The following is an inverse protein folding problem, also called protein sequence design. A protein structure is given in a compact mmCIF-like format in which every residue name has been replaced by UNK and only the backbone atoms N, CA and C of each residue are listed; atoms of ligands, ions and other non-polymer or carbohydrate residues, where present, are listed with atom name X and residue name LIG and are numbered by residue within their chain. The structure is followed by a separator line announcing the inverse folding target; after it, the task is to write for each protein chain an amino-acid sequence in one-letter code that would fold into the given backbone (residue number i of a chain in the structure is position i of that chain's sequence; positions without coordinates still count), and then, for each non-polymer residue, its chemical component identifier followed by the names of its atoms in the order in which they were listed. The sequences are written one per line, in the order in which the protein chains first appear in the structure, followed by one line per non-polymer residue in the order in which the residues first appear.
data_IF_735601351516
#
_entry.id   IF_735601351516
#
_cell.length_a   1.000
_cell.length_b   1.000
_cell.length_c   1.000
_cell.angle_alpha   90.00
_cell.angle_beta   90.00
_cell.angle_gamma   90.00
#
_symmetry.space_group_name_H-M   'P 1'
#
loop_
_entity.id
_entity.type
_entity.pdbx_description
1 polymer ?
#
# COMPACT_ATOMS: atom_id res chain seq x y z
N UNK A 1 37.94 4.86 0.37
CA UNK A 1 36.55 5.61 0.02
C UNK A 1 35.73 4.23 -0.50
N UNK A 2 34.92 4.09 0.80
CA UNK A 2 33.49 2.90 0.81
C UNK A 2 33.17 2.96 -0.45
N UNK A 3 32.56 2.02 -1.58
CA UNK A 3 31.25 2.01 -2.28
C UNK A 3 29.74 2.76 -1.79
N UNK A 4 29.14 3.11 -2.30
CA UNK A 4 27.41 3.40 -2.34
C UNK A 4 27.24 2.07 -1.86
N UNK A 5 26.46 1.89 -0.92
CA UNK A 5 26.08 0.14 -0.11
C UNK A 5 24.39 0.22 -1.80
N UNK A 6 25.13 -0.91 -1.39
CA UNK A 6 23.62 -1.09 -2.40
C UNK A 6 22.10 -1.67 -2.11
N UNK A 7 21.42 -1.07 -3.04
CA UNK A 7 19.82 -0.65 -2.09
C UNK A 7 18.70 -1.85 -3.18
N UNK A 8 17.84 -2.46 -2.92
CA UNK A 8 17.57 -2.60 -1.13
C UNK A 8 18.04 -3.14 -0.23
N UNK A 9 17.79 -2.52 0.95
CA UNK A 9 18.88 -3.19 1.95
C UNK A 9 17.81 -4.11 2.56
N UNK A 10 18.60 -5.70 2.95
CA UNK A 10 17.69 -6.68 3.46
C UNK A 10 17.19 -6.37 4.78
N UNK A 11 16.06 -7.01 5.60
CA UNK A 11 15.38 -6.78 6.67
C UNK A 11 16.42 -8.24 7.22
N UNK A 12 17.21 -7.92 8.31
CA UNK A 12 17.53 -9.03 9.70
C UNK A 12 16.27 -9.24 10.25
N UNK A 13 15.49 -8.77 10.90
CA UNK A 13 14.39 -8.93 11.68
C UNK A 13 13.15 -8.33 10.81
N UNK A 14 12.46 -9.42 10.08
CA UNK A 14 10.88 -9.24 9.43
C UNK A 14 10.43 -8.19 9.79
N UNK A 15 10.64 -7.78 11.37
CA UNK A 15 9.08 -6.73 12.18
C UNK A 15 9.89 -5.81 12.20
N UNK A 16 10.62 -5.45 11.95
CA UNK A 16 11.51 -3.69 11.68
C UNK A 16 12.26 -3.78 10.52
N UNK A 17 12.59 -2.79 9.88
CA UNK A 17 13.11 -1.73 8.49
C UNK A 17 14.68 -2.06 9.05
N UNK A 18 15.10 -2.18 7.90
CA UNK A 18 16.75 -2.67 8.00
C UNK A 18 17.14 -1.81 8.46
N UNK A 19 18.26 -1.94 9.64
CA UNK A 19 19.14 -1.39 10.09
C UNK A 19 19.97 0.17 9.83
N UNK A 20 20.44 -0.46 8.28
CA UNK A 20 20.99 0.97 7.53
C UNK A 20 19.81 2.28 7.92
N UNK A 21 18.86 1.87 7.71
CA UNK A 21 17.68 3.40 7.50
C UNK A 21 17.92 3.67 8.85
N UNK A 22 17.78 2.99 9.86
CA UNK A 22 18.39 3.76 11.16
C UNK A 22 19.67 4.40 11.62
N UNK A 23 20.58 3.96 11.45
CA UNK A 23 21.82 4.64 11.06
C UNK A 23 21.79 5.72 10.38
N UNK A 24 21.52 5.76 8.86
CA UNK A 24 21.32 6.72 7.83
C UNK A 24 19.93 8.08 8.51
N UNK A 25 19.14 7.90 9.15
CA UNK A 25 18.47 8.77 9.95
C UNK A 25 19.62 9.55 11.26
N UNK A 26 20.12 8.57 11.25
CA UNK A 26 21.29 9.40 12.79
C UNK A 26 22.09 10.39 12.01
N UNK A 27 22.99 9.53 11.13
CA UNK A 27 24.08 10.26 10.56
C UNK A 27 23.93 11.18 9.38
N UNK A 28 23.21 10.58 8.36
CA UNK A 28 23.24 10.68 6.93
C UNK A 28 21.65 10.72 6.09
N UNK A 29 20.75 11.96 7.05
CA UNK A 29 19.43 11.29 6.28
C UNK A 29 18.83 11.43 4.91
N UNK A 30 20.31 11.64 3.92
CA UNK A 30 20.01 11.62 1.96
C UNK A 30 21.29 10.70 1.93
N UNK A 31 20.89 9.37 2.42
CA UNK A 31 22.02 8.43 1.71
C UNK A 31 22.29 8.01 0.22
N UNK A 32 23.39 8.25 -0.34
CA UNK A 32 23.93 7.73 -1.60
C UNK A 32 23.74 6.39 -1.64
N UNK A 33 23.28 5.84 -2.98
CA UNK A 33 22.79 4.05 -2.50
C UNK A 33 23.09 3.53 -4.17
N UNK A 34 23.78 2.51 -4.43
CA UNK A 34 23.63 1.89 -5.66
C UNK A 34 22.84 1.13 -6.46
N UNK A 35 22.24 1.13 -7.67
CA UNK A 35 20.45 0.32 -7.86
C UNK A 35 21.42 -0.71 -8.62
N UNK A 36 20.50 -2.15 -8.86
CA UNK A 36 20.75 -2.85 -9.40
C UNK A 36 21.28 -3.02 -10.90
N UNK A 37 21.27 -2.10 -11.71
CA UNK A 37 22.10 -1.34 -12.58
C UNK A 37 23.12 -0.45 -12.77
N UNK A 38 23.84 -0.30 -11.50
CA UNK A 38 24.89 0.34 -11.54
C UNK A 38 24.50 1.94 -11.29
N UNK A 39 23.34 2.23 -11.03
CA UNK A 39 22.89 3.88 -11.14
C UNK A 39 23.00 4.42 -9.95
N UNK A 40 23.42 5.48 -9.36
CA UNK A 40 23.15 6.10 -7.95
C UNK A 40 22.07 6.78 -8.03
N UNK A 41 21.01 6.32 -6.96
CA UNK A 41 20.24 7.18 -6.37
C UNK A 41 20.31 7.59 -4.98
N UNK A 42 19.21 8.11 -4.05
CA UNK A 42 18.89 8.53 -3.15
C UNK A 42 18.06 8.16 -2.16
N UNK A 43 18.59 7.47 -0.96
CA UNK A 43 17.40 6.76 -0.08
C UNK A 43 17.33 8.38 0.86
N UNK A 44 16.01 9.02 1.79
CA UNK A 44 15.64 9.81 2.39
C UNK A 44 15.11 9.00 3.52
N UNK A 45 15.38 9.38 4.69
CA UNK A 45 15.01 8.65 6.03
C UNK A 45 14.72 9.31 6.77
N UNK A 46 14.49 10.61 6.79
CA UNK A 46 14.05 11.27 8.30
C UNK A 46 12.29 11.70 7.68
N UNK A 47 11.52 12.27 8.74
CA UNK A 47 10.33 12.44 8.11
C UNK A 47 10.43 13.76 7.17
N UNK A 48 11.20 14.74 8.08
CA UNK A 48 10.98 16.54 7.05
C UNK A 48 10.95 16.31 6.40
N UNK A 49 12.48 15.44 6.25
CA UNK A 49 12.62 15.63 4.19
C UNK A 49 11.86 15.23 3.77
N UNK A 50 11.38 13.99 3.72
CA UNK A 50 10.46 13.19 2.69
C UNK A 50 8.98 13.80 2.76
N UNK A 51 8.60 14.53 3.86
CA UNK A 51 7.44 15.81 4.05
C UNK A 51 7.59 16.87 2.78
N UNK A 52 9.09 17.56 2.77
CA UNK A 52 9.47 18.45 2.32
C UNK A 52 9.45 17.68 0.54
N UNK A 53 9.72 16.79 0.35
CA UNK A 53 9.69 16.20 -0.90
C UNK A 53 8.58 15.81 -1.63
N UNK A 54 7.83 15.55 -0.70
CA UNK A 54 6.83 14.91 -1.18
C UNK A 54 5.32 15.93 -1.04
N UNK A 55 5.70 17.08 -0.67
CA UNK A 55 4.22 18.23 -0.92
C UNK A 55 5.45 19.38 -1.90
N UNK A 56 5.98 19.50 -2.53
CA UNK A 56 6.79 20.07 -4.15
C UNK A 56 6.95 19.21 -4.86
N UNK A 57 5.58 19.05 -5.32
CA UNK A 57 5.60 18.54 -7.01
C UNK A 57 6.32 18.97 -7.71
N UNK A 58 6.70 20.85 -8.08
CA UNK A 58 7.29 21.88 -8.45
C UNK A 58 8.72 21.32 -9.39
N UNK A 59 9.28 20.48 -7.89
CA UNK A 59 10.85 20.70 -7.77
C UNK A 59 11.14 18.89 -8.11
N UNK A 60 9.91 17.67 -7.53
CA UNK A 60 10.31 16.72 -7.48
C UNK A 60 9.28 15.86 -8.38
N UNK A 61 9.24 15.40 -9.51
CA UNK A 61 8.56 14.78 -10.45
C UNK A 61 8.46 13.33 -9.86
N UNK A 62 7.09 13.17 -9.71
CA UNK A 62 6.34 11.13 -9.50
C UNK A 62 6.17 10.87 -10.56
N UNK A 63 6.47 11.39 -12.18
CA UNK A 63 6.02 10.51 -12.82
C UNK A 63 6.72 9.16 -13.55
N UNK A 64 6.13 8.34 -13.65
CA UNK A 64 6.40 7.23 -13.80
C UNK A 64 7.10 6.99 -15.37
N UNK A 65 8.28 6.05 -15.66
CA UNK A 65 8.64 5.50 -16.99
C UNK A 65 9.83 6.62 -17.50
N UNK A 66 10.19 8.01 -16.58
CA UNK A 66 11.14 8.17 -16.86
C UNK A 66 12.36 7.25 -16.78
N UNK A 67 13.59 8.15 -17.40
CA UNK A 67 14.74 7.49 -18.05
C UNK A 67 15.77 7.61 -16.31
N UNK A 68 15.27 8.32 -15.79
CA UNK A 68 16.11 8.80 -14.17
C UNK A 68 15.37 7.99 -13.43
N UNK A 69 14.34 7.81 -13.54
CA UNK A 69 12.69 7.00 -12.04
C UNK A 69 13.65 6.11 -11.65
N UNK A 70 13.96 6.07 -10.31
CA UNK A 70 14.36 4.78 -9.59
C UNK A 70 13.85 3.77 -9.60
N UNK A 71 14.59 2.60 -10.25
CA UNK A 71 13.88 1.14 -9.43
C UNK A 71 14.62 0.19 -9.15
N UNK A 72 14.05 -0.89 -8.26
CA UNK A 72 14.64 -1.56 -7.44
C UNK A 72 15.06 -2.64 -8.30
N UNK A 73 14.33 -3.51 -9.25
CA UNK A 73 14.76 -4.23 -10.30
C UNK A 73 14.38 -3.54 -12.00
N UNK A 74 14.55 -4.91 -13.19
CA UNK A 74 14.47 -4.45 -14.84
C UNK A 74 12.92 -4.73 -14.33
N UNK A 75 12.10 -5.92 -13.62
CA UNK A 75 11.27 -5.96 -13.98
C UNK A 75 9.86 -4.43 -13.57
N UNK A 76 10.26 -3.81 -12.81
CA UNK A 76 10.18 -2.71 -12.02
C UNK A 76 10.04 -1.73 -13.41
N UNK A 77 10.67 -1.36 -13.94
CA UNK A 77 11.14 -0.53 -15.01
C UNK A 77 10.19 -0.56 -15.73
N UNK A 78 9.64 -2.10 -16.58
CA UNK A 78 8.82 -2.27 -17.53
C UNK A 78 7.47 -1.86 -17.10
N UNK A 79 7.13 -2.66 -15.71
CA UNK A 79 6.10 -1.89 -14.92
C UNK A 79 4.71 -0.56 -15.28
N UNK A 80 7.00 0.29 -14.69
CA UNK A 80 6.37 1.88 -14.41
C UNK A 80 6.36 2.20 -15.74
N UNK A 81 7.35 1.77 -16.64
CA UNK A 81 6.73 2.28 -18.63
C UNK A 81 5.19 1.81 -18.80
N UNK A 82 4.28 1.02 -18.50
CA UNK A 82 3.40 0.63 -18.66
C UNK A 82 2.10 1.25 -17.87
N UNK A 83 2.55 2.04 -16.57
CA UNK A 83 1.76 2.93 -15.48
C UNK A 83 1.02 3.93 -16.60
N UNK A 84 -0.58 3.77 -16.84
CA UNK A 84 -1.56 5.09 -17.07
C UNK A 84 -1.92 5.32 -16.66
N UNK A 85 -2.29 4.89 -15.30
CA UNK A 85 -3.14 5.42 -13.96
C UNK A 85 -2.37 6.35 -13.46
N UNK A 86 -3.07 7.65 -12.78
CA UNK A 86 -2.60 9.01 -12.01
C UNK A 86 -1.44 8.99 -10.83
N UNK A 87 -1.35 7.68 -10.58
CA UNK A 87 -0.49 7.44 -9.54
C UNK A 87 0.91 7.76 -10.01
N UNK A 88 1.33 7.29 -11.33
CA UNK A 88 2.07 7.76 -12.20
C UNK A 88 2.40 8.89 -13.12
N UNK A 89 1.38 9.96 -12.61
CA UNK A 89 1.56 10.98 -13.15
C UNK A 89 1.73 12.14 -12.34
N UNK A 90 2.37 13.53 -12.90
CA UNK A 90 2.58 14.81 -12.69
C UNK A 90 1.34 15.78 -12.55
N UNK A 91 0.95 17.08 -12.09
CA UNK A 91 0.16 17.97 -12.34
C UNK A 91 0.64 18.86 -13.88
N UNK A 92 -0.18 19.14 -14.12
CA UNK A 92 -2.18 18.87 -14.26
C UNK A 92 -2.76 17.42 -14.21
N UNK A 93 -2.04 17.07 -14.59
CA UNK A 93 -2.73 15.49 -15.15
C UNK A 93 -3.12 14.74 -13.96
N UNK A 94 -2.44 14.55 -13.19
CA UNK A 94 -2.59 13.97 -12.00
C UNK A 94 -4.21 14.54 -11.18
N UNK A 95 -3.92 15.94 -11.28
CA UNK A 95 -5.09 16.70 -10.58
C UNK A 95 -6.49 16.32 -11.47
N UNK A 96 -6.66 15.90 -12.98
CA UNK A 96 -7.19 15.83 -13.46
C UNK A 96 -8.21 14.58 -13.63
N UNK A 97 -6.99 13.52 -13.46
CA UNK A 97 -7.75 12.18 -12.76
C UNK A 97 -8.33 11.71 -11.12
N UNK A 98 -7.39 12.76 -10.60
CA UNK A 98 -7.23 12.04 -9.36
C UNK A 98 -8.71 12.98 -8.53
N UNK A 99 -9.28 13.99 -9.01
CA UNK A 99 -10.90 14.69 -8.78
C UNK A 99 -11.86 13.21 -8.87
N UNK A 100 -11.95 12.78 -10.55
CA UNK A 100 -13.07 12.01 -10.77
C UNK A 100 -13.00 10.87 -9.70
N UNK A 101 -12.13 10.68 -9.32
CA UNK A 101 -12.44 9.55 -8.29
C UNK A 101 -12.47 9.62 -6.61
N UNK A 102 -11.88 11.17 -6.30
CA UNK A 102 -11.96 11.82 -4.91
C UNK A 102 -13.09 11.36 -4.06
N UNK A 103 -14.62 11.85 -4.87
CA UNK A 103 -15.34 11.46 -3.98
C UNK A 103 -16.03 10.22 -4.06
N UNK A 104 -15.65 9.29 -5.04
CA UNK A 104 -16.01 7.56 -4.33
C UNK A 104 -15.32 6.90 -3.15
N UNK A 105 -14.17 7.97 -3.15
CA UNK A 105 -13.31 7.42 -1.77
C UNK A 105 -13.73 8.25 -0.51
N UNK A 106 -14.85 9.24 -0.42
CA UNK A 106 -15.51 10.10 0.47
C UNK A 106 -15.84 8.98 1.53
N UNK A 107 -15.62 9.98 3.07
CA UNK A 107 -15.72 8.76 4.32
C UNK A 107 -17.06 8.69 4.12
N UNK A 108 -17.87 9.60 3.75
CA UNK A 108 -19.54 9.00 3.92
C UNK A 108 -20.10 7.53 3.14
N UNK A 109 -19.17 7.69 1.59
CA UNK A 109 -19.27 6.60 0.92
C UNK A 109 -18.42 5.17 1.53
N UNK A 110 -16.60 5.30 1.92
CA UNK A 110 -16.21 4.17 2.62
C UNK A 110 -17.34 3.96 4.04
N UNK A 111 -17.74 4.78 4.88
CA UNK A 111 -18.92 4.29 6.03
C UNK A 111 -19.72 3.45 5.51
N UNK A 112 -20.15 3.61 4.25
CA UNK A 112 -21.55 3.43 4.22
C UNK A 112 -21.32 1.73 3.70
N UNK A 113 -20.48 1.64 3.48
CA UNK A 113 -19.77 -0.06 3.07
C UNK A 113 -19.76 -0.90 4.05
N UNK A 114 -19.31 -0.12 5.45
CA UNK A 114 -18.84 -0.76 6.40
C UNK A 114 -19.89 -2.38 6.77
N UNK A 115 -21.02 -2.34 6.92
CA UNK A 115 -22.10 -3.30 7.05
C UNK A 115 -21.51 -4.22 6.45
N UNK A 116 -21.33 -4.35 5.31
CA UNK A 116 -20.96 -5.51 4.25
C UNK A 116 -19.71 -5.66 4.15
N UNK A 117 -18.29 -5.24 4.35
CA UNK A 117 -17.32 -5.22 5.04
C UNK A 117 -16.94 -6.17 5.81
N UNK A 118 -18.15 -5.59 6.97
CA UNK A 118 -18.25 -6.62 8.57
C UNK A 118 -18.88 -7.82 7.71
N UNK A 119 -19.56 -8.08 7.36
CA UNK A 119 -20.20 -9.36 6.38
C UNK A 119 -19.57 -10.47 6.19
N UNK A 120 -18.79 -9.67 5.66
CA UNK A 120 -17.45 -10.43 4.47
C UNK A 120 -16.85 -11.02 5.55
N UNK A 121 -16.46 -10.38 6.08
CA UNK A 121 -15.01 -10.89 7.57
C UNK A 121 -15.82 -11.77 8.07
N UNK A 122 -17.07 -11.82 8.98
CA UNK A 122 -17.90 -13.07 9.93
C UNK A 122 -18.33 -14.18 9.00
N UNK A 123 -18.16 -13.94 7.11
CA UNK A 123 -18.51 -15.08 6.10
C UNK A 123 -17.18 -15.53 6.26
N UNK A 124 -15.85 -14.87 6.24
CA UNK A 124 -14.33 -15.66 6.13
C UNK A 124 -14.13 -15.91 7.62
N UNK A 125 -14.42 -15.95 8.42
CA UNK A 125 -14.48 -16.47 10.03
C UNK A 125 -15.11 -17.86 9.78
N UNK A 126 -16.32 -17.88 9.58
CA UNK A 126 -17.13 -18.79 9.48
C UNK A 126 -16.21 -20.16 8.43
N UNK A 127 -15.73 -19.67 7.58
CA UNK A 127 -15.25 -20.77 6.98
C UNK A 127 -13.79 -21.20 7.46
N UNK A 128 -12.95 -20.30 8.36
CA UNK A 128 -11.78 -20.61 9.13
C UNK A 128 -12.48 -21.58 10.22
N UNK A 129 -13.21 -21.21 10.75
CA UNK A 129 -13.82 -22.20 11.95
C UNK A 129 -14.14 -23.47 11.45
N UNK A 130 -14.90 -23.46 10.43
CA UNK A 130 -15.18 -24.91 9.54
C UNK A 130 -14.26 -25.75 9.14
N UNK A 131 -13.24 -25.01 8.93
CA UNK A 131 -11.65 -25.92 8.14
C UNK A 131 -10.86 -26.55 9.61
N UNK A 132 -11.16 -25.74 10.80
CA UNK A 132 -10.78 -25.93 12.13
C UNK A 132 -9.11 -25.74 12.14
N UNK A 133 -8.43 -26.09 13.41
CA UNK A 133 -7.38 -25.64 13.49
C UNK A 133 -5.96 -27.23 12.83
N UNK A 134 -5.24 -26.52 12.79
CA UNK A 134 -4.16 -25.12 12.85
C UNK A 134 -4.81 -24.76 11.05
N UNK A 135 -4.77 -23.62 10.90
CA UNK A 135 -5.28 -23.06 9.87
C UNK A 135 -3.87 -22.00 9.37
N UNK A 136 -3.58 -21.70 7.99
CA UNK A 136 -3.12 -20.46 7.38
C UNK A 136 -3.56 -19.62 7.55
N UNK A 137 -3.74 -18.23 8.20
CA UNK A 137 -5.19 -17.64 8.04
C UNK A 137 -4.11 -16.20 7.12
N UNK A 138 -3.46 -16.26 6.11
CA UNK A 138 -3.04 -15.78 5.31
C UNK A 138 -3.66 -16.14 3.90
N UNK A 139 -3.29 -17.07 3.42
CA UNK A 139 -4.03 -17.49 2.70
C UNK A 139 -6.08 -17.40 2.69
N UNK A 140 -6.26 -18.07 3.51
CA UNK A 140 -7.73 -18.04 4.18
C UNK A 140 -8.30 -16.83 4.35
N UNK A 141 -7.66 -15.88 5.28
CA UNK A 141 -8.66 -14.61 5.42
C UNK A 141 -7.84 -13.55 4.81
N UNK A 142 -6.42 -13.25 5.19
CA UNK A 142 -5.94 -12.01 4.90
C UNK A 142 -5.57 -11.55 3.55
N UNK A 143 -5.63 -11.89 2.59
CA UNK A 143 -5.84 -12.49 0.77
C UNK A 143 -6.84 -12.34 0.53
N UNK A 144 -7.86 -12.78 0.97
CA UNK A 144 -9.32 -12.86 0.32
C UNK A 144 -10.33 -11.39 1.02
N UNK A 145 -10.14 -11.25 1.95
CA UNK A 145 -10.72 -10.27 2.79
C UNK A 145 -10.42 -8.73 1.89
N UNK A 146 -9.52 -8.48 1.58
CA UNK A 146 -8.99 -6.97 1.01
C UNK A 146 -9.68 -7.44 -0.49
N UNK A 147 -9.38 -8.23 -0.98
CA UNK A 147 -10.04 -8.81 -2.62
C UNK A 147 -11.66 -8.54 -2.87
N UNK A 148 -12.39 -9.22 -1.70
CA UNK A 148 -13.29 -9.08 -1.54
C UNK A 148 -14.42 -8.31 -1.75
N UNK A 149 -13.47 -6.93 -0.53
CA UNK A 149 -13.81 -6.03 -0.17
C UNK A 149 -13.71 -4.81 -1.70
N UNK A 150 -12.35 -4.81 -2.62
CA UNK A 150 -12.49 -4.37 -3.63
C UNK A 150 -13.58 -4.93 -4.93
N UNK A 151 -13.85 -5.84 -4.79
CA UNK A 151 -14.84 -6.19 -5.43
C UNK A 151 -16.28 -5.79 -5.06
N UNK A 152 -16.62 -5.61 -4.27
CA UNK A 152 -17.72 -4.79 -3.64
C UNK A 152 -17.64 -3.33 -3.81
N UNK A 153 -16.81 -2.89 -3.90
CA UNK A 153 -16.25 -1.37 -4.06
C UNK A 153 -16.82 -1.47 -5.61
N UNK A 154 -16.07 -2.03 -6.66
CA UNK A 154 -16.07 -2.22 -8.30
C UNK A 154 -17.25 -2.71 -8.68
N UNK A 155 -18.13 -3.32 -7.58
CA UNK A 155 -19.42 -3.95 -8.11
C UNK A 155 -19.17 -5.30 -8.89
N UNK A 156 -18.20 -5.82 -8.96
CA UNK A 156 -17.09 -7.04 -9.46
C UNK A 156 -17.91 -8.15 -8.88
N UNK A 157 -18.35 -9.51 -9.99
CA UNK A 157 -19.01 -10.62 -9.76
C UNK A 157 -18.21 -11.27 -8.04
N UNK A 158 -18.62 -12.07 -7.43
CA UNK A 158 -17.57 -12.47 -5.88
C UNK A 158 -16.64 -13.47 -6.97
N UNK A 159 -16.87 -14.24 -7.44
CA UNK A 159 -15.86 -15.81 -8.70
C UNK A 159 -14.90 -14.97 -8.99
N UNK A 160 -14.91 -13.67 -9.50
CA UNK A 160 -13.64 -13.01 -10.24
C UNK A 160 -12.72 -12.91 -9.10
N UNK A 161 -12.89 -12.51 -7.51
CA UNK A 161 -11.51 -11.99 -6.69
C UNK A 161 -10.53 -12.88 -7.12
N UNK A 162 -10.47 -14.64 -7.59
CA UNK A 162 -9.19 -15.07 -7.54
C UNK A 162 -8.18 -14.53 -8.75
N UNK A 163 -8.82 -14.44 -9.74
CA UNK A 163 -8.31 -13.98 -10.79
C UNK A 163 -7.71 -12.52 -10.58
N UNK A 164 -8.61 -11.61 -10.08
CA UNK A 164 -7.83 -9.95 -9.39
C UNK A 164 -6.88 -10.34 -8.58
N UNK A 165 -6.69 -11.55 -7.68
CA UNK A 165 -5.53 -11.72 -6.91
C UNK A 165 -4.38 -12.04 -7.94
N UNK A 166 -4.50 -12.97 -8.42
CA UNK A 166 -3.52 -13.14 -9.34
C UNK A 166 -2.45 -12.19 -10.27
N UNK A 167 -3.68 -11.53 -11.12
CA UNK A 167 -2.66 -10.42 -11.71
C UNK A 167 -2.87 -9.07 -10.35
N UNK A 168 -3.13 -8.68 -9.22
CA UNK A 168 -2.75 -7.67 -8.55
C UNK A 168 -1.23 -8.13 -7.79
N UNK A 169 -1.04 -9.68 -7.38
CA UNK A 169 0.34 -10.34 -6.80
C UNK A 169 1.34 -10.48 -8.02
N UNK A 170 1.17 -10.68 -9.23
CA UNK A 170 1.98 -10.60 -10.22
C UNK A 170 2.99 -9.45 -10.54
N UNK A 171 2.38 -8.31 -10.04
CA UNK A 171 3.27 -7.12 -10.50
C UNK A 171 4.35 -6.07 -9.04
N UNK A 172 3.74 -7.23 -7.74
CA UNK A 172 5.12 -6.92 -6.73
C UNK A 172 5.97 -7.27 -6.34
N UNK A 173 5.82 -9.10 -6.98
CA UNK A 173 7.43 -9.70 -7.08
C UNK A 173 8.66 -9.24 -7.38
N UNK A 174 9.88 -9.19 -6.60
CA UNK A 174 11.33 -8.70 -7.23
C UNK A 174 11.46 -10.05 -8.32
N UNK A 175 10.83 -11.42 -8.44
CA UNK A 175 11.40 -12.44 -8.96
C UNK A 175 11.02 -12.87 -10.42
N UNK A 176 9.50 -11.73 -10.56
CA UNK A 176 8.50 -12.11 -11.38
C UNK A 176 9.70 -11.73 -13.57
N UNK A 177 9.56 -12.47 -14.14
CA UNK A 177 9.79 -11.75 -15.40
C UNK A 177 8.63 -10.63 -15.95
N UNK A 178 9.68 -9.74 -16.65
CA UNK A 178 9.12 -8.77 -17.01
C UNK A 178 7.76 -8.44 -17.71
N UNK A 179 7.28 -9.78 -18.42
CA UNK A 179 6.66 -10.11 -19.70
C UNK A 179 5.48 -10.18 -18.86
N UNK A 180 5.45 -11.35 -17.73
CA UNK A 180 4.51 -11.73 -16.98
C UNK A 180 3.72 -10.63 -16.54
N UNK A 181 4.67 -9.33 -15.76
CA UNK A 181 3.85 -8.76 -15.19
C UNK A 181 3.36 -7.69 -15.83
N UNK A 182 3.67 -7.35 -17.32
CA UNK A 182 3.17 -6.67 -18.42
C UNK A 182 1.90 -7.39 -18.41
N UNK A 183 1.68 -8.48 -18.87
CA UNK A 183 0.65 -9.46 -19.20
C UNK A 183 -0.62 -9.43 -18.61
N UNK A 184 -0.15 -9.73 -16.98
CA UNK A 184 -1.09 -10.09 -15.81
C UNK A 184 -1.69 -8.59 -16.11
N UNK A 185 -0.95 -6.85 -15.94
CA UNK A 185 -1.31 -5.57 -15.79
C UNK A 185 -2.36 -5.42 -16.91
N UNK A 186 -1.69 -6.14 -18.33
CA UNK A 186 -3.35 -5.80 -19.07
C UNK A 186 -4.09 -6.63 -19.50
N UNK A 187 -4.31 -8.13 -18.74
CA UNK A 187 -5.53 -8.98 -18.30
C UNK A 187 -6.35 -8.28 -17.48
N UNK A 188 -5.50 -7.16 -16.30
CA UNK A 188 -6.80 -6.64 -15.96
C UNK A 188 -6.93 -5.60 -15.62
N UNK A 189 -6.60 -5.08 -16.60
CA UNK A 189 -7.05 -3.38 -17.67
C UNK A 189 -8.25 -4.12 -18.45
N UNK A 190 -8.22 -5.33 -19.38
CA UNK A 190 -9.00 -5.52 -19.86
C UNK A 190 -10.57 -6.44 -18.94
N UNK A 191 -10.13 -6.94 -18.41
CA UNK A 191 -11.08 -7.01 -17.32
C UNK A 191 -11.98 -6.11 -16.89
N UNK A 192 -11.40 -4.53 -15.96
CA UNK A 192 -12.23 -3.68 -16.12
C UNK A 192 -12.78 -2.69 -17.29
N UNK A 193 -12.56 -3.16 -18.33
CA UNK A 193 -13.37 -2.41 -19.64
C UNK A 193 -14.29 -3.01 -19.89
N UNK A 194 -13.72 -4.48 -19.80
CA UNK A 194 -15.70 -5.51 -19.76
C UNK A 194 -16.92 -4.86 -18.75
N UNK A 195 -15.77 -4.89 -17.64
CA UNK A 195 -16.90 -4.82 -16.61
C UNK A 195 -17.72 -3.19 -17.13
N UNK A 196 -16.86 -2.14 -17.32
CA UNK A 196 -17.63 -0.88 -17.77
C UNK A 196 -18.51 -1.09 -18.58
N UNK A 197 -18.01 -1.87 -19.73
CA UNK A 197 -18.93 -1.89 -21.03
C UNK A 197 -20.35 -2.93 -20.35
N UNK A 198 -19.72 -3.69 -19.48
CA UNK A 198 -21.45 -4.07 -19.05
C UNK A 198 -22.25 -3.26 -18.10
N UNK A 199 -21.37 -2.08 -17.79
CA UNK A 199 -22.31 -1.48 -16.83
C UNK A 199 -22.60 0.01 -17.24
N UNK A 200 -22.40 0.12 -18.37
CA UNK A 200 -22.88 1.30 -19.74
C UNK A 200 -24.23 0.42 -19.94
N UNK A 201 -24.47 -1.40 -20.31
CA UNK A 201 -25.44 -1.19 -20.84
C UNK A 201 -26.53 -1.48 -19.65
N UNK A 202 -26.06 -1.82 -18.43
CA UNK A 202 -27.12 -2.38 -17.21
C UNK A 202 -26.72 -1.86 -15.77
N UNK A 203 -26.47 -0.83 -15.51
CA UNK A 203 -26.03 0.05 -14.64
C UNK A 203 -26.87 -0.64 -13.02
N UNK A 204 -25.80 -0.07 -11.88
CA UNK A 204 -25.96 -0.98 -10.68
C UNK A 204 -25.59 -0.01 -9.84
N UNK A 205 -25.73 -0.27 -8.40
CA UNK A 205 -25.48 0.55 -7.28
C UNK A 205 -23.91 0.20 -6.77
N UNK A 206 -23.09 1.11 -8.30
CA UNK A 206 -21.66 0.54 -7.56
C UNK A 206 -20.59 1.47 -7.84
N UNK A 207 -19.49 1.65 -7.90
CA UNK A 207 -18.74 2.82 -8.24
C UNK A 207 -18.33 2.55 -9.88
N UNK A 208 -18.32 1.82 -10.51
CA UNK A 208 -18.14 1.64 -12.22
C UNK A 208 -19.12 2.02 -12.53
N UNK A 209 -20.80 2.05 -12.28
CA UNK A 209 -22.00 3.00 -12.61
C UNK A 209 -21.43 4.27 -12.47
N UNK A 210 -21.95 4.81 -10.99
CA UNK A 210 -21.07 6.24 -10.93
C UNK A 210 -20.31 6.46 -11.54
N UNK A 211 -18.84 6.44 -11.99
CA UNK A 211 -17.94 7.04 -12.54
C UNK A 211 -18.67 6.80 -14.51
N UNK A 212 -19.44 6.44 -14.45
CA UNK A 212 -19.39 6.21 -15.73
C UNK A 212 -20.79 7.20 -16.25
N UNK A 213 -21.73 7.26 -15.06
CA UNK A 213 -22.44 8.21 -15.25
C UNK A 213 -21.52 9.74 -15.11
N UNK A 214 -21.20 10.09 -13.92
CA UNK A 214 -20.58 11.94 -13.77
C UNK A 214 -19.01 12.01 -14.85
N UNK A 215 -18.73 10.81 -14.99
CA UNK A 215 -17.44 11.56 -16.13
C UNK A 215 -17.35 10.64 -17.59
N UNK A 216 -17.93 9.15 -17.87
CA UNK A 216 -17.61 8.77 -18.88
C UNK A 216 -18.87 8.76 -19.66
N UNK A 217 -20.10 9.58 -19.48
CA UNK A 217 -20.81 9.42 -20.43
C UNK A 217 -20.72 11.42 -20.91
N UNK A 218 -20.40 12.18 -19.82
CA UNK A 218 -20.23 13.70 -20.27
C UNK A 218 -18.75 13.65 -21.69
N UNK A 219 -17.97 12.76 -21.55
CA UNK A 219 -16.74 12.42 -22.52
C UNK A 219 -15.86 13.17 -21.62
N UNK A 220 -15.27 13.08 -20.41
CA UNK A 220 -14.13 13.79 -19.48
C UNK A 220 -13.50 12.51 -19.28
N UNK A 221 -13.95 11.46 -19.40
CA UNK A 221 -13.09 10.12 -18.79
C UNK A 221 -13.45 9.30 -20.15
N UNK A 222 -11.89 8.31 -21.02
CA UNK A 222 -12.61 7.36 -21.72
C UNK A 222 -12.50 6.28 -21.13
N UNK A 223 -13.23 5.20 -21.65
CA UNK A 223 -13.49 3.68 -21.49
C UNK A 223 -12.03 3.10 -20.67
N UNK A 224 -11.25 3.72 -21.95
CA UNK A 224 -9.70 2.86 -21.94
C UNK A 224 -8.72 3.52 -20.67
N UNK A 225 -9.00 4.81 -20.16
CA UNK A 225 -8.63 5.90 -19.21
C UNK A 225 -9.24 5.20 -18.09
N UNK A 226 -10.26 4.93 -17.73
CA UNK A 226 -11.11 4.23 -16.61
C UNK A 226 -10.66 2.89 -16.58
N UNK A 227 -10.17 2.06 -17.19
CA UNK A 227 -10.06 0.74 -17.33
C UNK A 227 -8.64 0.13 -16.71
N UNK A 228 -7.73 2.03 -17.17
CA UNK A 228 -6.50 1.55 -16.75
C UNK A 228 -6.20 2.22 -15.15
N UNK A 229 -6.87 3.09 -14.95
CA UNK A 229 -7.30 3.72 -14.05
C UNK A 229 -7.87 2.74 -12.28
N UNK A 230 -8.81 1.87 -13.33
CA UNK A 230 -9.61 0.86 -12.29
C UNK A 230 -8.38 -0.18 -12.30
N UNK A 231 -7.53 -0.46 -12.75
CA UNK A 231 -6.68 -2.08 -12.59
C UNK A 231 -5.84 -1.15 -11.59
N UNK A 232 -5.52 -0.01 -11.75
CA UNK A 232 -5.10 0.53 -10.49
C UNK A 232 -5.29 0.42 -9.29
N UNK A 233 -6.42 0.58 -9.20
CA UNK A 233 -7.28 1.09 -7.81
C UNK A 233 -7.40 -0.51 -6.98
N UNK A 234 -7.97 -1.71 -8.17
CA UNK A 234 -8.08 -2.71 -7.52
C UNK A 234 -7.00 -3.86 -6.98
N UNK A 235 -5.87 -3.23 -7.87
CA UNK A 235 -4.43 -3.68 -7.69
C UNK A 235 -3.79 -3.17 -6.13
N UNK A 236 -4.12 -1.87 -5.97
CA UNK A 236 -3.36 -1.24 -4.91
C UNK A 236 -4.62 -1.36 -3.40
N UNK A 237 -5.47 -1.55 -3.29
CA UNK A 237 -6.13 -1.76 -2.43
C UNK A 237 -5.93 -2.99 -1.91
N UNK A 238 -5.26 -4.46 -2.61
CA UNK A 238 -5.29 -5.74 -2.32
C UNK A 238 -4.15 -6.24 -1.14
N UNK A 239 -2.87 -5.88 -1.77
CA UNK A 239 -1.47 -6.29 -1.74
C UNK A 239 -1.54 -5.57 0.09
N UNK A 240 -1.66 -4.26 0.05
CA UNK A 240 -0.92 -3.31 1.02
C UNK A 240 -1.87 -3.84 2.14
N UNK A 241 -3.38 -3.74 2.31
CA UNK A 241 -4.13 -4.09 3.42
C UNK A 241 -3.93 -5.77 3.31
N UNK A 242 -3.97 -6.73 2.69
CA UNK A 242 -3.57 -8.40 3.08
C UNK A 242 -2.19 -8.08 4.07
N UNK A 243 -0.70 -7.32 3.58
CA UNK A 243 -0.11 -7.20 4.61
C UNK A 243 -0.25 -6.82 5.91
N UNK A 244 -0.98 -5.97 5.54
CA UNK A 244 -2.05 -5.26 7.14
C UNK A 244 -2.20 -6.23 8.39
N UNK A 245 -2.88 -7.06 7.61
CA UNK A 245 -4.31 -7.61 8.28
C UNK A 245 -2.95 -9.01 8.94
N UNK A 246 -2.05 -9.39 7.92
CA UNK A 246 -1.19 -10.34 8.65
C UNK A 246 -0.07 -10.40 9.48
N UNK A 247 0.25 -8.79 9.49
CA UNK A 247 1.05 -8.87 10.38
C UNK A 247 0.52 -7.91 11.67
N UNK A 248 -0.81 -7.38 11.47
CA UNK A 248 -1.87 -6.87 12.74
C UNK A 248 -1.93 -8.28 13.32
N UNK A 249 -2.59 -9.58 12.44
CA UNK A 249 -2.88 -11.04 13.47
C UNK A 249 -1.58 -11.25 14.15
N UNK A 250 -0.58 -11.00 13.37
CA UNK A 250 1.12 -11.39 14.11
C UNK A 250 1.11 -10.46 15.51
N UNK A 251 0.75 -9.37 15.44
CA UNK A 251 1.31 -8.87 16.72
C UNK A 251 0.29 -9.16 17.91
N UNK A 252 -0.68 -9.75 17.07
CA UNK A 252 -2.30 -9.68 18.14
C UNK A 252 -1.57 -10.93 19.34
N UNK A 253 -1.53 -12.03 18.27
CA UNK A 253 -0.64 -13.45 18.47
C UNK A 253 0.19 -13.12 19.63
N UNK A 254 1.40 -11.88 19.22
CA UNK A 254 2.56 -11.94 20.02
C UNK A 254 2.55 -11.42 21.63
N UNK A 255 1.46 -10.67 21.14
CA UNK A 255 1.08 -9.77 22.95
C UNK A 255 -0.65 -10.04 23.08
N UNK A 256 -0.17 -11.46 24.06
CA UNK A 256 -2.04 -11.57 24.75
C UNK A 256 -2.66 -10.49 25.43
N UNK A 257 -1.43 -9.57 26.26
CA UNK A 257 -2.22 -8.59 26.89
C UNK A 257 -2.39 -7.59 26.48
N UNK A 258 -2.40 -7.12 24.76
CA UNK A 258 -2.90 -6.33 23.91
C UNK A 258 -4.21 -6.70 23.46
N UNK A 259 -4.21 -8.08 23.20
CA UNK A 259 -5.27 -9.07 22.76
C UNK A 259 -6.29 -8.66 23.55
N UNK A 260 -6.21 -8.94 25.00
CA UNK A 260 -6.84 -9.37 26.00
C UNK A 260 -8.03 -7.39 26.05
N UNK A 261 -6.76 -6.16 26.15
CA UNK A 261 -7.17 -5.07 26.52
C UNK A 261 -8.18 -4.78 25.06
N UNK A 262 -7.91 -4.59 24.35
CA UNK A 262 -8.46 -4.90 22.61
C UNK A 262 -10.13 -5.71 22.90
N UNK A 263 -10.03 -6.78 23.22
CA UNK A 263 -11.57 -7.00 23.87
C UNK A 263 -12.45 -6.30 24.91
N UNK A 264 -11.72 -6.00 25.83
CA UNK A 264 -12.09 -5.40 26.79
C UNK A 264 -12.32 -4.02 26.48
N UNK A 265 -11.98 -3.44 25.54
CA UNK A 265 -12.07 -1.95 25.53
C UNK A 265 -12.08 -1.66 23.73
N UNK A 266 -12.95 -2.47 22.75
CA UNK A 266 -13.27 -2.44 21.31
C UNK A 266 -12.60 -1.05 20.91
N UNK A 267 -13.12 0.36 21.40
CA UNK A 267 -13.03 1.27 21.08
C UNK A 267 -11.26 1.74 20.93
N UNK A 268 -10.36 1.37 21.36
CA UNK A 268 -8.96 0.70 21.17
C UNK A 268 -9.27 0.74 20.22
N UNK A 269 -9.42 -0.37 19.27
CA UNK A 269 -9.29 -0.51 17.60
C UNK A 269 -8.64 0.23 16.77
N UNK A 270 -9.51 1.47 17.14
CA UNK A 270 -8.68 2.51 16.05
C UNK A 270 -7.52 2.94 16.09
N UNK A 271 -7.22 3.22 17.45
CA UNK A 271 -5.48 3.66 17.47
C UNK A 271 -4.49 2.74 17.55
N UNK A 272 -5.48 1.10 17.42
CA UNK A 272 -4.25 0.54 17.25
C UNK A 272 -3.83 0.25 16.27
N UNK A 273 -5.41 0.17 15.08
CA UNK A 273 -5.12 0.58 13.45
C UNK A 273 -3.63 1.53 12.94
N UNK A 274 -4.09 2.85 13.59
CA UNK A 274 -3.13 3.78 13.44
C UNK A 274 -1.77 3.37 13.97
N UNK A 275 -1.34 2.97 15.04
CA UNK A 275 -0.18 2.14 15.11
C UNK A 275 0.49 1.52 14.95
N UNK A 276 -0.12 0.44 14.39
CA UNK A 276 -0.04 -1.09 13.14
C UNK A 276 0.20 -0.31 12.28
N UNK A 277 -0.47 0.59 11.33
CA UNK A 277 0.20 1.20 10.37
C UNK A 277 1.65 2.09 10.33
N UNK A 278 1.76 2.96 11.62
CA UNK A 278 2.82 3.41 11.80
C UNK A 278 4.09 2.09 11.61
N UNK A 279 3.73 1.35 12.25
CA UNK A 279 4.82 0.36 13.27
C UNK A 279 5.21 -0.62 11.81
N UNK A 280 4.31 -1.17 11.06
CA UNK A 280 4.55 -2.07 10.18
C UNK A 280 5.20 -1.19 8.78
N UNK A 281 4.35 -0.30 8.32
CA UNK A 281 4.40 0.76 6.76
C UNK A 281 4.91 -0.03 5.94
N UNK A 282 3.95 -0.65 5.37
CA UNK A 282 3.64 -1.80 4.57
C UNK A 282 4.36 -1.52 3.20
N UNK A 283 4.75 -0.25 2.60
CA UNK A 283 5.36 -0.29 1.64
C UNK A 283 7.03 0.68 1.28
N UNK A 284 7.62 -0.41 0.97
CA UNK A 284 9.03 -0.23 1.63
C UNK A 284 9.87 0.44 0.51
N UNK A 285 9.78 0.06 -0.60
CA UNK A 285 10.61 1.32 -1.50
C UNK A 285 9.53 2.24 -2.53
N UNK A 286 8.95 2.77 -2.28
CA UNK A 286 7.75 3.60 -2.20
C UNK A 286 7.54 5.11 -1.33
N UNK A 287 7.06 6.17 -1.82
CA UNK A 287 7.13 6.47 -2.59
C UNK A 287 8.39 7.11 -3.68
N UNK A 288 8.75 7.10 -4.86
CA UNK A 288 9.91 7.65 -5.89
C UNK A 288 9.45 8.77 -5.74
N UNK A 289 10.77 9.90 -6.13
CA UNK A 289 10.49 11.05 -7.25
C UNK A 289 12.01 11.21 -8.17
N UNK A 290 11.87 12.03 -9.00
CA UNK A 290 12.99 12.37 -9.34
C UNK A 290 13.24 14.02 -9.39
N UNK A 291 13.99 14.98 -9.38
CA UNK A 291 14.69 15.81 -8.75
C UNK A 291 14.77 16.83 -10.70
N UNK A 292 13.75 17.39 -10.57
CA UNK A 292 13.55 18.41 -11.77
C UNK A 292 14.69 19.61 -12.33
N UNK A 293 15.02 19.84 -10.62
CA UNK A 293 16.31 20.92 -10.98
C UNK A 293 17.01 20.61 -10.03
N UNK A 294 18.58 21.34 -9.72
CA UNK A 294 19.11 21.03 -8.52
C UNK A 294 18.83 21.59 -7.23
N UNK A 295 18.47 20.56 -6.22
CA UNK A 295 18.33 20.95 -5.30
C UNK A 295 18.98 20.70 -4.31
N UNK A 296 18.95 21.22 -2.85
CA UNK A 296 19.61 20.85 -1.73
C UNK A 296 19.05 20.31 -0.39
N UNK A 297 19.40 19.45 -0.23
CA UNK A 297 18.13 18.48 0.89
C UNK A 297 18.96 17.89 2.02
N UNK A 298 18.36 18.87 3.15
CA UNK A 298 19.32 18.43 4.51
C UNK A 298 21.32 18.28 4.13
N UNK A 299 21.36 19.33 3.49
CA UNK A 299 23.03 19.87 3.20
C UNK A 299 23.41 18.99 1.97
N UNK A 300 23.00 18.21 1.47
CA UNK A 300 22.92 17.05 0.56
C UNK A 300 22.59 17.88 -1.48
N UNK A 301 23.49 18.09 -2.04
CA UNK A 301 23.32 18.38 -2.99
C UNK A 301 22.62 17.42 -3.82
N UNK A 302 21.25 17.52 -4.51
CA UNK A 302 21.08 16.36 -5.42
C UNK A 302 20.89 17.42 -6.72
N UNK A 303 21.32 16.36 -8.15
CA UNK A 303 21.29 17.31 -9.44
C UNK A 303 19.75 16.85 -9.93
N UNK A 304 19.70 17.83 -10.78
CA UNK A 304 18.36 17.60 -11.55
C UNK A 304 18.98 16.19 -12.58
N UNK A 305 17.29 15.59 -12.72
CA UNK A 305 17.70 14.03 -13.17
C UNK A 305 18.17 12.93 -12.21
N UNK A 306 18.18 13.25 -11.16
CA UNK A 306 18.94 12.00 -9.91
C UNK A 306 17.51 11.67 -9.11
N UNK A 307 17.45 10.46 -8.85
CA UNK A 307 16.52 9.69 -8.36
C UNK A 307 16.57 9.49 -6.94
N UNK A 308 14.96 9.91 -6.42
CA UNK A 308 15.05 9.36 -4.34
C UNK A 308 13.71 8.36 -4.24
N UNK A 309 14.12 7.18 -3.48
CA UNK A 309 13.76 6.86 -2.71
C UNK A 309 13.07 7.12 -1.35
N UNK A 310 11.93 7.32 -1.12
CA UNK A 310 11.62 8.15 -0.01
C UNK A 310 10.86 7.25 1.73
N UNK A 311 11.51 6.65 2.32
CA UNK A 311 11.61 5.55 3.28
C UNK A 311 10.29 5.93 3.99
N UNK A 312 9.05 5.62 3.97
CA UNK A 312 7.99 5.52 4.98
C UNK A 312 8.53 4.63 5.75
N UNK A 313 8.59 3.54 5.66
CA UNK A 313 9.10 2.76 6.63
C UNK A 313 10.19 3.52 8.10
N UNK A 314 11.11 4.52 6.98
CA UNK A 314 11.74 5.01 8.02
C UNK A 314 11.58 6.33 9.11
N UNK A 315 11.03 6.97 8.10
CA UNK A 315 9.84 8.04 8.36
C UNK A 315 9.00 7.84 9.66
N UNK A 316 8.50 6.75 9.98
CA UNK A 316 7.82 6.36 10.67
C UNK A 316 8.23 5.61 11.78
N UNK A 317 9.17 5.85 12.24
CA UNK A 317 10.93 5.47 13.11
C UNK A 317 11.15 6.71 13.29
N UNK A 318 10.93 7.74 13.01
CA UNK A 318 12.05 9.07 13.31
C UNK A 318 12.03 9.33 14.45
N UNK A 319 12.94 9.26 15.52
CA UNK A 319 12.88 9.67 16.57
C UNK A 319 12.80 10.79 17.03
N UNK A 320 12.85 11.93 16.00
CA UNK A 320 12.78 13.57 16.10
C UNK A 320 11.05 13.75 16.13
N UNK A 321 10.14 12.85 15.76
CA UNK A 321 8.69 12.53 15.76
C UNK A 321 7.97 11.89 16.47
N UNK A 322 8.79 10.75 16.98
CA UNK A 322 8.00 9.55 17.85
C UNK A 322 8.84 8.66 18.27
N UNK A 323 9.15 9.35 19.80
CA UNK A 323 9.45 8.54 20.89
C UNK A 323 9.37 7.16 20.97
N UNK A 324 10.52 6.88 21.29
CA UNK A 324 10.41 5.13 21.48
C UNK A 324 9.86 4.71 20.89
N UNK A 325 10.49 4.61 19.01
CA UNK A 325 9.68 4.66 17.60
C UNK A 325 9.77 3.42 17.55
N UNK A 326 10.50 2.59 17.49
CA UNK A 326 11.08 0.77 17.84
C UNK A 326 10.24 0.22 18.60
N UNK A 327 9.22 0.26 19.44
CA UNK A 327 7.83 -0.03 20.65
C UNK A 327 6.99 -0.20 19.67
N UNK A 328 6.27 -0.48 20.07
CA UNK A 328 4.81 -0.86 19.57
C UNK A 328 3.63 -0.33 20.60
N UNK A 329 3.22 0.62 20.82
CA UNK A 329 2.54 1.30 21.78
C UNK A 329 0.79 2.41 21.02
N UNK A 330 0.28 0.95 21.31
CA UNK A 330 -1.17 2.20 20.99
C UNK A 330 -1.68 2.83 21.65
N UNK A 331 -1.30 3.45 22.63
CA UNK A 331 -1.59 4.90 23.72
C UNK A 331 -0.71 5.62 22.81
N UNK A 332 0.42 5.68 21.93
CA UNK A 332 1.05 6.52 20.60
C UNK A 332 -0.04 7.68 19.77
N UNK A 333 0.57 9.11 20.21
CA UNK A 333 -0.04 9.99 19.12
C UNK A 333 0.28 9.57 17.80
N UNK A 334 -0.42 8.92 16.88
CA UNK A 334 -0.09 8.70 15.45
C UNK A 334 -0.60 9.68 14.39
N UNK A 335 -0.96 11.07 14.71
CA UNK A 335 -1.08 11.63 13.90
C UNK A 335 -0.51 12.35 13.03
N UNK A 336 1.32 12.04 13.13
CA UNK A 336 2.19 12.49 12.31
C UNK A 336 2.59 10.90 11.47
N UNK A 337 1.91 10.49 11.36
CA UNK A 337 2.66 8.96 10.85
C UNK A 337 2.05 9.14 9.21
N UNK A 338 3.45 8.52 8.19
CA UNK A 338 2.85 8.79 6.93
C UNK A 338 3.08 7.05 6.28
N UNK A 339 2.02 6.49 6.91
CA UNK A 339 2.09 4.79 6.25
C UNK A 339 1.59 5.22 4.94
N UNK A 340 0.27 6.22 4.92
CA UNK A 340 -0.53 6.73 3.74
C UNK A 340 0.10 7.53 2.81
N UNK A 341 1.11 7.63 2.87
CA UNK A 341 2.27 9.26 2.22
C UNK A 341 2.00 10.29 2.54
N UNK A 342 2.27 11.07 1.65
CA UNK A 342 1.83 12.95 2.18
C UNK A 342 1.50 13.49 0.53
N UNK A 343 1.22 14.77 0.71
CA UNK A 343 0.88 15.82 -0.59
C UNK A 343 -0.38 14.89 -1.78
N UNK A 344 -0.12 15.74 -2.69
CA UNK A 344 -0.62 15.19 -3.74
C UNK A 344 -0.77 13.98 -4.11
N UNK A 345 -0.03 12.83 -3.97
CA UNK A 345 -0.17 11.59 -3.90
C UNK A 345 -0.51 10.77 -2.60
N UNK A 346 -1.07 11.55 -1.55
CA UNK A 346 -1.58 10.60 -0.72
C UNK A 346 -2.45 9.40 -0.90
N UNK A 347 -2.57 8.49 -0.04
CA UNK A 347 -3.57 7.17 -0.45
C UNK A 347 -4.87 7.91 -0.48
N UNK A 348 -5.39 7.49 -1.92
CA UNK A 348 -6.53 7.58 -1.77
C UNK A 348 -7.67 6.79 -0.98
N UNK A 349 -7.48 5.32 -0.68
CA UNK A 349 -8.21 4.45 -0.63
C UNK A 349 -7.93 4.70 1.15
N UNK A 350 -7.19 5.41 1.76
CA UNK A 350 -6.61 5.19 3.01
C UNK A 350 -8.09 5.19 4.40
N UNK A 351 -9.33 5.63 3.96
CA UNK A 351 -10.40 5.59 4.80
C UNK A 351 -10.87 4.25 4.41
N UNK A 352 -11.06 3.70 3.42
CA UNK A 352 -11.27 2.25 3.50
C UNK A 352 -10.61 0.87 4.12
N UNK A 353 -9.21 1.03 3.84
CA UNK A 353 -8.33 0.55 4.57
C UNK A 353 -8.11 0.79 6.19
N UNK A 354 -8.52 1.92 6.56
CA UNK A 354 -8.78 2.14 8.01
C UNK A 354 -9.87 1.53 8.31
N UNK A 355 -11.37 1.62 7.84
CA UNK A 355 -12.48 0.53 8.00
C UNK A 355 -12.20 -1.11 7.76
N UNK A 356 -11.47 -1.56 6.90
CA UNK A 356 -11.18 -3.22 6.70
C UNK A 356 -10.65 -3.27 8.04
N UNK A 357 -9.65 -3.23 8.08
CA UNK A 357 -8.52 -2.99 9.78
C UNK A 357 -8.93 -2.88 10.38
N UNK A 358 -9.63 -2.27 11.11
CA UNK A 358 -10.88 -1.71 12.42
C UNK A 358 -11.92 -3.19 12.53
N UNK A 359 -12.76 -3.55 11.14
CA UNK A 359 -13.89 -4.71 11.13
C UNK A 359 -12.96 -5.61 11.42
N UNK A 360 -12.00 -6.20 10.61
CA UNK A 360 -11.18 -7.42 10.42
C UNK A 360 -10.49 -7.42 12.25
N UNK A 361 -9.66 -6.58 12.66
CA UNK A 361 -9.60 -6.93 13.56
C UNK A 361 -10.59 -7.25 14.85
N UNK A 362 -11.48 -6.49 14.45
CA UNK A 362 -12.74 -6.17 15.92
C UNK A 362 -13.68 -8.10 15.74
N UNK A 363 -13.63 -8.45 14.37
CA UNK A 363 -14.29 -9.67 14.18
C UNK A 363 -13.12 -10.60 14.60
N UNK A 364 -11.91 -10.52 14.22
CA UNK A 364 -10.85 -11.48 14.37
C UNK A 364 -10.66 -11.74 16.00
N UNK A 365 -10.42 -10.78 17.02
CA UNK A 365 -11.14 -10.35 17.99
C UNK A 365 -12.11 -10.84 19.04
N UNK A 366 -13.08 -10.79 18.15
CA UNK A 366 -14.52 -10.97 19.25
C UNK A 366 -14.46 -13.00 19.19
N UNK A 367 -14.54 -13.07 17.24
CA UNK A 367 -14.99 -14.85 17.10
C UNK A 367 -13.89 -16.15 17.42
N UNK A 368 -12.26 -15.05 17.61
CA UNK A 368 -10.99 -16.11 17.49
C UNK A 368 -10.49 -15.65 19.23
N UNK A 369 -11.24 -15.58 20.33
CA UNK A 369 -10.28 -15.16 21.40
C UNK A 369 -9.19 -16.23 21.67
N UNK A 370 -9.17 -17.37 21.19
CA UNK A 370 -8.37 -18.07 21.46
C UNK A 370 -6.79 -18.11 20.39
N UNK A 371 -7.19 -17.56 19.84
CA UNK A 371 -6.34 -17.45 18.24
C UNK A 371 -4.93 -17.42 18.79
N UNK A 372 -3.86 -18.11 18.71
CA UNK A 372 -2.27 -18.42 19.07
C UNK A 372 -1.63 -18.99 17.65
N UNK A 373 -0.62 -18.79 17.99
CA UNK A 373 0.87 -19.56 16.96
C UNK A 373 0.93 -20.72 16.98
N UNK A 374 0.30 -21.44 15.38
CA UNK A 374 0.57 -22.91 15.54
C UNK A 374 1.93 -23.67 15.58
N UNK A 375 2.75 -22.53 14.76
CA UNK A 375 4.18 -23.36 14.15
C UNK A 375 5.22 -21.93 15.17
N UNK A 376 6.75 -21.81 15.65
CA UNK A 376 7.48 -21.18 15.74
C UNK A 376 7.25 -19.48 14.82
N UNK A 377 8.14 -18.53 15.35
CA UNK A 377 7.97 -17.50 14.33
C UNK A 377 8.93 -17.53 13.39
N UNK A 378 10.15 -18.12 13.67
CA UNK A 378 11.29 -18.51 12.62
C UNK A 378 10.77 -19.85 11.62
N UNK A 379 10.46 -19.86 11.96
CA UNK A 379 8.97 -20.67 10.38
C UNK A 379 8.65 -20.16 9.96
N UNK A 380 8.03 -19.10 10.08
CA UNK A 380 7.38 -18.05 9.36
C UNK A 380 7.94 -17.60 8.33
N UNK A 381 7.68 -17.46 7.12
CA UNK A 381 7.87 -17.01 5.85
C UNK A 381 6.88 -15.64 5.51
N UNK A 382 7.99 -14.40 5.04
CA UNK A 382 8.16 -12.73 5.40
C UNK A 382 8.30 -12.69 3.58
N UNK A 383 8.02 -11.99 3.56
CA UNK A 383 7.85 -11.17 1.86
C UNK A 383 9.03 -10.37 1.77
N UNK A 384 9.91 -10.04 1.10
CA UNK A 384 11.25 -9.61 0.70
C UNK A 384 11.37 -8.52 -0.18
N UNK A 385 10.34 -8.21 -1.08
CA UNK A 385 9.90 -7.31 -2.05
C UNK A 385 9.00 -5.88 -1.65
N UNK A 386 8.48 -5.44 -2.45
CA UNK A 386 7.86 -4.04 -2.52
C UNK A 386 6.96 -4.17 -1.16
N UNK A 387 6.67 -4.52 -1.11
CA UNK A 387 5.36 -4.87 0.54
C UNK A 387 5.79 -5.91 1.70
N UNK A 388 5.72 -5.60 3.08
CA UNK A 388 6.39 -6.76 3.72
C UNK A 388 5.33 -7.98 3.75
#
# INVERSE_FOLDING_TARGET
MGGCPHFPFRRSDPLHPPSELREARAAEPVLPVTLWNGRRAWVVTRQKEIREVLSDDERFSGRFGQEAFPTVTEARVAVDRGERAFVGMDNPEHDRFRRMFTREFSVRRMMALEPAIRAIAHRLIDELEQAGPPQDLVPMLAVRFPSLVMSLLFGSPYEDHRFIIECAVARHGLTQSPGEAERKARELADYCRRLIEARMIEPRDDMVSRVIADQVRPGLLSVEEFAEIGAMILRAGHDTTTNMIAMGALYLVRDPALATRLRAAPADIRRTVEEFLRFTSPVQFSPRRVARVDVELAGVKIRQGEGLFLSLASANRDEAVFSDSDSLDIDRDNSAQLAFGYGIHQCLGQVLARIELQVMFEVLLERLPGLRRAVPLESLRFKHDMQI
#
